data_IF_072618391840
#
_entry.id   IF_072618391840
#
_cell.length_a   1.000
_cell.length_b   1.000
_cell.length_c   1.000
_cell.angle_alpha   90.00
_cell.angle_beta   90.00
_cell.angle_gamma   90.00
#
_symmetry.space_group_name_H-M   'P 1'
#
loop_
_entity.id
_entity.type
_entity.pdbx_description
1 polymer ?
#
# COMPACT_ATOMS: atom_id res chain seq x y z
N UNK A 1 29.17 26.89 79.97
CA UNK A 1 28.49 26.20 78.99
C UNK A 1 28.67 26.82 77.74
N UNK A 2 29.79 25.78 76.88
CA UNK A 2 30.09 26.25 75.61
C UNK A 2 29.41 24.80 74.52
N UNK A 3 28.55 25.28 73.71
CA UNK A 3 27.97 23.71 73.03
C UNK A 3 27.63 24.56 71.92
N UNK A 4 28.44 24.04 70.55
CA UNK A 4 28.35 23.71 69.26
C UNK A 4 26.98 23.84 68.76
N UNK A 5 26.92 24.66 67.72
CA UNK A 5 25.57 24.80 66.38
C UNK A 5 25.99 23.92 65.26
N UNK A 6 25.79 22.37 65.17
CA UNK A 6 26.36 21.77 64.29
C UNK A 6 25.86 22.48 62.51
N UNK A 7 26.53 21.97 62.28
CA UNK A 7 26.05 22.36 60.47
C UNK A 7 24.62 21.33 59.54
N UNK A 8 23.58 21.84 59.99
CA UNK A 8 22.35 21.20 59.43
C UNK A 8 22.03 22.25 58.27
N UNK A 9 22.48 23.51 57.94
CA UNK A 9 21.98 23.89 56.87
C UNK A 9 22.52 23.36 54.97
N UNK A 10 23.90 22.56 54.95
CA UNK A 10 23.93 22.20 54.00
C UNK A 10 23.19 21.16 53.22
N UNK A 11 23.17 19.75 53.85
CA UNK A 11 22.31 18.75 53.34
C UNK A 11 20.77 19.34 52.56
N UNK A 12 19.93 19.95 53.07
CA UNK A 12 18.82 20.85 52.63
C UNK A 12 18.88 21.38 51.53
N UNK A 13 20.36 22.15 51.33
CA UNK A 13 19.87 22.74 49.74
C UNK A 13 20.45 21.53 48.48
N UNK A 14 21.21 20.67 49.04
CA UNK A 14 21.45 19.56 47.74
C UNK A 14 20.20 18.93 47.65
N UNK A 15 19.12 18.79 48.17
CA UNK A 15 17.97 17.81 48.32
C UNK A 15 17.11 18.65 47.49
N UNK A 16 17.05 20.04 47.80
CA UNK A 16 16.08 20.78 47.05
C UNK A 16 16.45 21.29 45.52
N UNK A 17 17.48 21.40 44.94
CA UNK A 17 18.31 21.26 44.04
C UNK A 17 18.27 19.89 42.76
N UNK A 18 18.08 18.97 43.90
CA UNK A 18 18.06 17.28 43.36
C UNK A 18 16.47 17.49 42.36
N UNK A 19 15.24 17.60 43.66
CA UNK A 19 14.16 17.59 43.02
C UNK A 19 13.66 19.02 42.18
N UNK A 20 14.18 19.93 42.03
CA UNK A 20 14.13 20.80 41.18
C UNK A 20 14.78 20.60 39.99
N UNK A 21 16.02 19.84 39.67
CA UNK A 21 16.27 19.31 38.43
C UNK A 21 15.67 18.29 38.24
N UNK A 22 15.37 17.47 38.80
CA UNK A 22 14.02 16.26 38.72
C UNK A 22 12.85 16.73 37.78
N UNK A 23 11.96 18.27 38.90
CA UNK A 23 11.06 18.41 38.20
C UNK A 23 10.94 19.16 37.00
N UNK A 24 12.27 19.51 36.45
CA UNK A 24 12.58 20.13 35.20
C UNK A 24 12.82 19.33 34.06
N UNK A 25 13.56 18.23 34.40
CA UNK A 25 13.22 17.19 33.66
C UNK A 25 12.44 16.62 33.58
N UNK A 26 10.95 15.99 34.20
CA UNK A 26 9.81 15.78 33.91
C UNK A 26 9.02 16.57 33.27
N UNK A 27 8.77 18.29 33.04
CA UNK A 27 8.27 19.01 32.14
C UNK A 27 9.06 18.81 30.88
N UNK A 28 10.16 18.66 31.09
CA UNK A 28 11.11 19.04 30.12
C UNK A 28 10.55 17.51 28.72
N UNK A 29 10.11 16.27 29.68
CA UNK A 29 10.01 15.07 28.98
C UNK A 29 8.17 15.20 28.80
N UNK A 30 7.87 15.84 29.53
CA UNK A 30 5.86 15.42 29.36
C UNK A 30 6.14 16.83 27.96
N UNK A 31 6.81 18.21 27.87
CA UNK A 31 6.78 18.59 26.84
C UNK A 31 7.22 18.13 25.52
N UNK A 32 8.36 17.48 25.16
CA UNK A 32 8.51 16.36 24.26
C UNK A 32 7.96 15.79 23.73
N UNK A 33 6.97 15.34 24.82
CA UNK A 33 5.66 14.30 24.38
C UNK A 33 4.71 14.86 24.04
N UNK A 34 4.05 15.83 24.55
CA UNK A 34 3.19 16.78 23.92
C UNK A 34 3.47 16.76 22.80
N UNK A 35 4.40 17.47 22.13
CA UNK A 35 5.35 17.91 20.89
C UNK A 35 5.30 16.60 19.98
N UNK A 36 5.52 15.37 20.53
CA UNK A 36 5.88 14.31 19.43
C UNK A 36 4.27 13.88 19.36
N UNK A 37 3.64 14.25 20.08
CA UNK A 37 2.11 13.71 20.13
C UNK A 37 1.70 14.49 18.60
N UNK A 38 1.07 15.44 18.95
CA UNK A 38 0.81 16.91 18.09
C UNK A 38 2.00 16.65 17.06
N UNK A 39 2.97 16.45 16.80
CA UNK A 39 3.45 16.17 15.45
C UNK A 39 2.80 14.65 14.66
N UNK A 40 2.77 14.07 15.59
CA UNK A 40 2.56 13.01 15.11
C UNK A 40 1.09 12.81 13.93
N UNK A 41 0.04 13.20 15.49
CA UNK A 41 -0.83 13.63 14.96
C UNK A 41 -1.30 14.84 13.50
N UNK A 42 -0.72 15.64 13.40
CA UNK A 42 -0.27 16.21 12.18
C UNK A 42 -0.46 15.56 11.61
N UNK A 43 0.87 14.98 11.08
CA UNK A 43 0.99 14.11 9.89
C UNK A 43 0.11 13.38 9.52
N UNK A 44 -0.65 12.41 10.52
CA UNK A 44 -1.73 11.54 10.51
C UNK A 44 -3.41 12.49 9.70
N UNK A 45 -3.03 12.97 10.16
CA UNK A 45 -4.24 14.42 9.94
C UNK A 45 -4.20 14.66 8.16
N UNK A 46 -2.90 15.51 7.86
CA UNK A 46 -2.31 15.57 7.06
C UNK A 46 -1.92 14.63 5.76
N UNK A 47 -2.15 13.54 6.38
CA UNK A 47 -1.76 12.24 5.49
C UNK A 47 -2.73 12.28 4.23
N UNK A 48 -4.05 12.06 3.98
CA UNK A 48 -4.59 11.72 3.12
C UNK A 48 -5.36 13.15 2.46
N UNK A 49 -4.91 14.34 2.91
CA UNK A 49 -4.76 15.77 1.96
C UNK A 49 -3.55 15.61 1.10
N UNK A 50 -2.44 15.10 1.35
CA UNK A 50 -1.31 14.86 0.83
C UNK A 50 -1.65 13.88 -0.70
N UNK A 51 -2.38 12.74 -0.12
CA UNK A 51 -2.45 11.77 -1.20
C UNK A 51 -3.26 11.97 -1.64
N UNK A 52 -4.45 13.32 -1.43
CA UNK A 52 -5.53 13.47 -2.37
C UNK A 52 -4.56 14.39 -3.36
N UNK A 53 -3.79 15.53 -3.18
CA UNK A 53 -3.12 16.37 -4.13
C UNK A 53 -2.41 15.67 -5.03
N UNK A 54 -1.63 14.64 -4.63
CA UNK A 54 -0.49 13.81 -5.14
C UNK A 54 -1.60 13.32 -6.20
N UNK A 55 -2.45 12.71 -5.95
CA UNK A 55 -3.80 11.99 -6.69
C UNK A 55 -4.35 12.99 -8.10
N UNK A 56 -4.81 14.47 -7.52
CA UNK A 56 -4.93 15.67 -8.36
C UNK A 56 -3.87 15.73 -9.43
N UNK A 57 -2.41 15.63 -9.14
CA UNK A 57 -1.58 15.22 -9.92
C UNK A 57 -1.36 14.73 -11.44
N UNK A 58 -2.09 13.40 -11.52
CA UNK A 58 -2.60 12.57 -11.85
C UNK A 58 -3.83 12.33 -12.58
N UNK A 59 -4.89 12.69 -11.50
CA UNK A 59 -6.16 12.60 -12.04
C UNK A 59 -6.96 13.26 -11.71
N UNK A 60 -7.93 14.42 -12.91
CA UNK A 60 -8.15 15.28 -12.85
C UNK A 60 -9.72 15.50 -11.95
N UNK A 61 -10.01 14.15 -12.02
CA UNK A 61 -11.34 13.25 -11.35
C UNK A 61 -11.62 12.37 -10.82
N UNK A 62 -12.37 12.17 -9.77
CA UNK A 62 -13.09 11.41 -9.04
C UNK A 62 -14.57 11.11 -8.85
N UNK A 63 -14.30 9.53 -8.97
CA UNK A 63 -16.25 9.15 -8.75
C UNK A 63 -15.67 8.88 -7.22
N UNK A 64 -16.97 8.80 -6.14
CA UNK A 64 -17.13 8.50 -4.53
C UNK A 64 -18.33 7.75 -4.94
N UNK A 65 -18.07 6.80 -4.22
CA UNK A 65 -19.01 5.63 -3.75
C UNK A 65 -19.27 5.73 -2.06
N UNK A 66 -20.85 5.12 -1.56
CA UNK A 66 -20.50 5.19 -0.64
C UNK A 66 -20.52 4.14 0.28
N UNK A 67 -19.72 3.80 1.10
CA UNK A 67 -18.64 2.11 1.35
C UNK A 67 -19.79 2.07 3.02
N UNK A 68 -21.04 2.46 3.05
CA UNK A 68 -21.61 2.06 4.08
C UNK A 68 -21.18 2.69 5.44
N UNK A 69 -22.07 2.94 6.51
CA UNK A 69 -22.08 3.19 7.56
C UNK A 69 -21.94 2.30 8.83
N UNK A 70 -20.87 2.36 8.56
CA UNK A 70 -20.14 1.54 10.16
C UNK A 70 -19.59 2.25 11.09
N UNK A 71 -20.15 3.20 11.75
CA UNK A 71 -19.62 4.09 13.28
C UNK A 71 -20.05 5.77 12.19
N UNK A 72 -20.91 6.08 12.86
CA UNK A 72 -21.07 7.29 13.09
C UNK A 72 -20.75 8.43 11.73
N UNK A 73 -19.53 7.74 11.01
CA UNK A 73 -19.47 8.91 10.02
C UNK A 73 -19.46 8.43 8.31
N UNK A 74 -20.08 8.73 7.59
CA UNK A 74 -20.35 8.63 5.97
C UNK A 74 -19.18 8.89 5.41
N UNK A 75 -18.51 7.54 5.49
CA UNK A 75 -16.96 7.12 4.88
C UNK A 75 -17.25 6.93 3.06
N UNK A 76 -16.75 7.40 2.39
CA UNK A 76 -16.62 7.38 0.85
C UNK A 76 -15.23 6.81 -0.01
N UNK A 77 -15.51 5.69 -0.32
CA UNK A 77 -14.37 5.23 -1.06
C UNK A 77 -14.34 5.61 -3.01
N UNK A 78 -13.67 6.53 -2.77
CA UNK A 78 -13.11 7.21 -4.31
C UNK A 78 -11.99 6.44 -5.04
N UNK A 79 -12.47 6.51 -6.50
CA UNK A 79 -11.43 5.90 -7.51
C UNK A 79 -11.01 6.97 -8.71
N UNK A 80 -10.21 7.09 -9.22
CA UNK A 80 -10.65 7.97 -10.53
C UNK A 80 -10.86 7.70 -11.64
N UNK A 81 -11.86 8.51 -12.44
CA UNK A 81 -12.66 8.37 -13.52
C UNK A 81 -11.94 7.36 -14.27
N UNK A 82 -12.96 6.65 -14.82
CA UNK A 82 -12.56 5.42 -15.56
C UNK A 82 -12.12 4.33 -15.00
N UNK A 83 -11.65 4.71 -13.67
CA UNK A 83 -11.01 2.99 -12.74
C UNK A 83 -12.50 2.34 -12.74
N UNK A 84 -12.19 0.82 -12.38
CA UNK A 84 -13.49 0.22 -11.63
C UNK A 84 -12.97 0.06 -10.05
N UNK A 85 -14.02 0.21 -9.65
CA UNK A 85 -14.16 -0.22 -8.49
C UNK A 85 -14.15 -1.54 -7.29
N UNK A 86 -13.64 -2.23 -6.44
CA UNK A 86 -13.88 -3.30 -6.29
C UNK A 86 -12.90 -3.08 -4.85
N UNK A 87 -14.21 -3.76 -3.31
CA UNK A 87 -13.58 -3.17 -2.24
C UNK A 87 -12.53 -2.32 -1.71
N UNK A 88 -11.53 -2.31 -1.64
CA UNK A 88 -10.70 -1.42 -1.12
C UNK A 88 -9.64 -1.06 -2.03
N UNK A 89 -10.11 -1.05 -3.40
CA UNK A 89 -8.84 -0.83 -4.31
C UNK A 89 -9.56 -0.66 -5.82
N UNK A 90 -8.68 0.09 -6.89
CA UNK A 90 -9.53 0.87 -7.89
C UNK A 90 -8.44 0.08 -9.06
N UNK A 91 -9.36 0.36 -10.43
CA UNK A 91 -8.48 -0.81 -11.27
C UNK A 91 -8.78 -0.25 -12.54
N UNK A 92 -7.61 -0.03 -13.16
CA UNK A 92 -7.34 0.47 -14.44
C UNK A 92 -7.06 -0.68 -15.67
N UNK A 93 -7.82 -1.11 -16.74
CA UNK A 93 -7.11 -1.95 -17.54
C UNK A 93 -6.66 -1.34 -18.85
N UNK A 94 -5.57 -1.33 -19.23
CA UNK A 94 -4.52 -0.77 -20.00
C UNK A 94 -4.66 -1.59 -20.94
N UNK A 95 -5.30 -0.79 -22.23
CA UNK A 95 -5.31 -1.63 -23.48
C UNK A 95 -4.05 -1.80 -24.61
N UNK A 96 -3.06 -0.86 -24.28
CA UNK A 96 -1.78 -0.86 -24.44
C UNK A 96 -1.39 -1.69 -24.40
N UNK A 97 -0.52 -2.62 -25.55
CA UNK A 97 0.50 -3.59 -25.38
C UNK A 97 2.20 -2.71 -24.78
N UNK A 98 2.75 -3.28 -24.01
CA UNK A 98 3.97 -3.26 -23.60
C UNK A 98 4.72 -4.05 -22.52
N UNK A 99 6.50 -3.95 -22.67
CA UNK A 99 6.46 -4.68 -21.86
C UNK A 99 6.69 -4.91 -20.30
N UNK A 100 6.63 -6.22 -19.30
CA UNK A 100 6.15 -5.51 -17.96
C UNK A 100 6.86 -4.66 -17.50
N UNK A 101 8.17 -4.33 -17.49
CA UNK A 101 8.52 -2.72 -16.81
C UNK A 101 7.83 -1.67 -16.87
N UNK A 102 7.75 -1.86 -18.19
CA UNK A 102 6.74 -0.42 -18.99
C UNK A 102 5.88 -0.17 -18.31
N UNK A 103 5.27 -1.52 -18.34
CA UNK A 103 3.65 -1.39 -17.89
C UNK A 103 3.48 -1.27 -16.00
N UNK A 104 4.59 -1.67 -15.43
CA UNK A 104 4.67 -1.54 -14.45
C UNK A 104 4.85 0.37 -14.10
N UNK A 105 5.74 0.83 -14.80
CA UNK A 105 6.23 2.37 -14.86
C UNK A 105 4.95 3.47 -14.73
N UNK A 106 4.22 2.69 -16.04
CA UNK A 106 2.78 3.50 -16.25
C UNK A 106 1.61 3.34 -15.20
N UNK A 107 1.60 2.24 -14.67
CA UNK A 107 1.02 2.42 -13.43
C UNK A 107 1.60 3.33 -12.63
N UNK A 108 3.09 2.89 -11.97
CA UNK A 108 3.51 4.12 -10.87
C UNK A 108 3.60 5.50 -11.52
N UNK A 109 3.31 5.94 -12.59
CA UNK A 109 2.88 7.13 -12.97
C UNK A 109 1.80 7.62 -13.00
N UNK A 110 0.57 6.87 -12.29
CA UNK A 110 -0.85 6.81 -12.01
C UNK A 110 -0.63 6.95 -10.57
N UNK A 111 0.13 6.80 -9.90
CA UNK A 111 0.34 6.54 -8.71
C UNK A 111 -0.73 5.01 -7.75
N UNK A 112 -0.29 4.31 -8.79
CA UNK A 112 -1.09 2.62 -8.76
C UNK A 112 0.80 1.52 -9.01
N UNK A 113 0.37 0.42 -8.93
CA UNK A 113 1.19 -0.48 -9.18
C UNK A 113 0.28 -1.72 -9.92
N UNK A 114 0.61 -2.78 -11.17
CA UNK A 114 0.94 -3.92 -11.37
C UNK A 114 -0.04 -4.32 -11.01
N UNK A 115 -1.60 -5.35 -10.79
CA UNK A 115 -2.26 -5.60 -10.02
C UNK A 115 -1.24 -6.77 -9.14
N UNK A 116 -2.18 -6.91 -7.66
CA UNK A 116 -1.86 -7.78 -7.06
C UNK A 116 -3.40 -8.54 -6.83
N UNK A 117 -3.78 -9.71 -6.98
CA UNK A 117 -4.49 -10.78 -6.68
C UNK A 117 -4.61 -11.32 -5.63
N UNK A 118 -5.00 -11.05 -4.55
CA UNK A 118 -5.40 -11.76 -3.49
C UNK A 118 -6.60 -12.46 -2.71
N UNK A 119 -7.67 -12.28 -3.20
CA UNK A 119 -8.66 -13.26 -3.68
C UNK A 119 -9.32 -13.86 -5.00
N UNK A 120 -10.28 -14.79 -4.96
CA UNK A 120 -11.12 -15.07 -5.66
C UNK A 120 -12.09 -13.96 -6.19
N UNK A 121 -12.30 -13.70 -5.33
CA UNK A 121 -13.13 -12.55 -5.61
C UNK A 121 -13.08 -11.03 -6.10
N UNK A 122 -11.64 -10.92 -6.37
CA UNK A 122 -10.78 -10.02 -6.94
C UNK A 122 -10.63 -10.61 -8.01
N UNK A 123 -10.28 -12.19 -8.49
CA UNK A 123 -9.88 -12.38 -9.45
C UNK A 123 -11.04 -12.05 -10.74
N UNK A 124 -12.45 -12.83 -10.02
CA UNK A 124 -13.37 -12.96 -10.76
C UNK A 124 -13.96 -11.97 -10.91
N UNK A 125 -13.96 -10.08 -9.87
CA UNK A 125 -15.03 -8.95 -10.74
C UNK A 125 -13.23 -8.21 -11.69
N UNK A 126 -11.80 -8.88 -12.08
CA UNK A 126 -11.26 -8.27 -12.73
C UNK A 126 -11.51 -8.90 -14.08
N UNK A 127 -11.88 -10.24 -14.32
CA UNK A 127 -11.76 -10.97 -15.27
C UNK A 127 -13.17 -10.51 -16.00
N UNK A 128 -14.14 -10.10 -15.72
CA UNK A 128 -15.17 -9.52 -15.99
C UNK A 128 -14.99 -8.26 -16.92
N UNK A 129 -14.41 -7.86 -16.93
CA UNK A 129 -13.63 -5.98 -17.12
C UNK A 129 -12.29 -6.40 -18.42
N UNK A 130 -12.18 -8.02 -18.55
CA UNK A 130 -11.13 -8.25 -19.62
C UNK A 130 -11.58 -8.79 -21.02
N UNK A 131 -11.29 -8.62 -21.89
CA UNK A 131 -11.50 -9.32 -23.45
C UNK A 131 -10.33 -10.91 -23.45
N UNK A 132 -11.28 -11.76 -23.41
CA UNK A 132 -11.00 -13.20 -23.66
C UNK A 132 -9.69 -13.32 -25.07
N UNK A 133 -9.67 -12.54 -26.06
CA UNK A 133 -8.73 -12.59 -26.94
C UNK A 133 -7.07 -11.58 -26.05
N UNK A 134 -7.44 -11.20 -25.20
CA UNK A 134 -6.22 -10.60 -24.96
C UNK A 134 -5.49 -11.20 -23.54
N UNK A 135 -4.41 -10.71 -23.51
CA UNK A 135 -3.68 -10.93 -22.14
C UNK A 135 -2.79 -10.01 -21.66
N UNK A 136 -2.82 -10.02 -20.13
CA UNK A 136 -2.77 -8.75 -19.18
C UNK A 136 -1.60 -8.97 -18.06
N UNK A 137 -0.56 -8.23 -17.94
CA UNK A 137 0.31 -8.37 -16.91
C UNK A 137 -0.05 -8.52 -15.70
N UNK A 138 0.37 -8.58 -14.37
CA UNK A 138 0.01 -9.16 -12.96
C UNK A 138 1.01 -8.59 -12.88
N UNK A 139 1.14 -8.06 -11.44
CA UNK A 139 2.25 -7.30 -10.48
C UNK A 139 3.06 -8.88 -9.95
N UNK A 140 3.20 -9.85 -10.75
CA UNK A 140 3.66 -11.34 -10.07
C UNK A 140 5.10 -11.43 -10.94
N UNK A 141 6.11 -11.57 -11.01
CA UNK A 141 7.32 -11.71 -10.81
C UNK A 141 8.49 -12.68 -10.34
N UNK A 142 9.02 -13.54 -11.45
CA UNK A 142 10.55 -14.15 -11.00
C UNK A 142 11.55 -13.74 -11.10
N UNK A 143 12.11 -12.29 -10.36
CA UNK A 143 13.22 -12.10 -11.23
C UNK A 143 14.69 -12.89 -11.78
N UNK A 144 14.64 -14.11 -10.21
CA UNK A 144 15.75 -14.74 -10.24
C UNK A 144 15.48 -16.29 -11.37
N UNK A 145 14.40 -16.73 -11.71
CA UNK A 145 14.05 -17.55 -12.69
C UNK A 145 14.26 -19.19 -11.94
N UNK A 146 14.19 -19.04 -10.17
CA UNK A 146 14.11 -20.05 -9.43
C UNK A 146 12.87 -20.19 -9.01
N UNK A 147 12.02 -19.77 -9.68
CA UNK A 147 10.38 -20.55 -8.67
C UNK A 147 10.22 -19.57 -8.07
N UNK A 148 11.10 -18.02 -7.42
CA UNK A 148 10.90 -17.71 -6.31
C UNK A 148 9.97 -16.18 -6.63
N UNK A 149 8.47 -16.57 -7.17
CA UNK A 149 7.61 -15.73 -7.62
C UNK A 149 7.42 -14.82 -6.09
N UNK A 150 7.19 -13.37 -6.44
CA UNK A 150 7.35 -12.16 -6.01
C UNK A 150 6.12 -11.21 -6.88
N UNK A 151 5.06 -10.85 -5.74
CA UNK A 151 4.21 -9.65 -5.55
C UNK A 151 5.01 -8.47 -5.75
N UNK A 152 4.47 -7.93 -6.41
CA UNK A 152 5.36 -6.04 -6.42
C UNK A 152 4.83 -5.37 -5.45
N UNK A 153 3.81 -5.75 -4.34
CA UNK A 153 3.56 -4.83 -3.29
C UNK A 153 3.91 -5.63 -2.00
N UNK A 154 4.86 -6.47 -2.20
CA UNK A 154 5.86 -7.13 -0.98
C UNK A 154 4.96 -8.06 -0.36
N UNK A 155 3.47 -8.58 -0.46
CA UNK A 155 2.68 -9.78 -0.41
C UNK A 155 3.15 -11.15 -1.09
N UNK A 156 3.44 -11.73 0.65
CA UNK A 156 3.69 -12.84 0.87
C UNK A 156 3.61 -13.69 -0.28
N UNK A 157 3.95 -14.81 -1.52
CA UNK A 157 3.90 -15.26 -2.66
C UNK A 157 3.02 -16.62 -2.00
N UNK A 158 3.53 -17.40 -0.65
CA UNK A 158 3.46 -18.31 -0.09
C UNK A 158 2.07 -18.85 0.50
N UNK A 159 1.57 -17.61 0.78
CA UNK A 159 0.15 -16.86 1.49
C UNK A 159 -0.72 -16.50 1.39
N UNK A 160 -0.73 -16.53 -0.42
CA UNK A 160 -1.40 -15.24 -1.32
C UNK A 160 -2.16 -16.63 -1.96
N UNK A 161 -3.43 -16.64 -2.70
CA UNK A 161 -4.18 -17.53 -3.54
C UNK A 161 -3.32 -17.41 -5.31
N UNK A 162 -3.75 -18.65 -5.88
CA UNK A 162 -2.83 -19.18 -6.63
C UNK A 162 -3.79 -19.51 -7.90
N UNK A 163 -3.89 -18.80 -9.15
CA UNK A 163 -4.80 -19.52 -10.21
C UNK A 163 -4.03 -19.44 -11.68
N UNK A 164 -2.95 -20.14 -11.35
CA UNK A 164 -1.89 -20.85 -12.60
C UNK A 164 -2.94 -21.35 -13.48
N UNK A 165 -2.84 -21.77 -14.73
CA UNK A 165 -2.95 -22.33 -15.97
C UNK A 165 -2.76 -24.12 -15.30
N UNK A 166 -3.52 -24.76 -15.95
CA UNK A 166 -2.83 -26.34 -15.61
C UNK A 166 -1.60 -26.17 -16.49
N UNK A 167 -0.29 -27.07 -15.88
CA UNK A 167 0.92 -26.82 -16.11
C UNK A 167 2.05 -25.59 -16.12
N UNK A 168 1.04 -24.63 -15.90
CA UNK A 168 1.83 -23.48 -15.69
C UNK A 168 2.25 -23.37 -13.68
N UNK A 169 3.42 -22.31 -13.85
CA UNK A 169 4.51 -21.80 -14.49
C UNK A 169 5.52 -22.70 -15.09
N UNK A 170 5.70 -22.91 -16.63
CA UNK A 170 6.37 -24.06 -17.02
C UNK A 170 8.00 -23.94 -17.52
N UNK A 171 8.44 -22.48 -17.57
CA UNK A 171 9.88 -22.15 -17.89
C UNK A 171 10.53 -20.95 -17.18
N UNK A 172 11.81 -21.69 -16.49
CA UNK A 172 12.26 -20.76 -15.69
C UNK A 172 13.34 -19.03 -16.38
N UNK A 173 13.27 -18.99 -18.13
CA UNK A 173 13.22 -17.83 -18.74
C UNK A 173 11.78 -16.79 -18.53
N UNK A 174 10.80 -17.49 -18.59
CA UNK A 174 9.79 -16.85 -18.30
C UNK A 174 9.24 -16.15 -17.01
N UNK A 175 9.83 -14.83 -16.74
CA UNK A 175 10.17 -14.13 -15.48
C UNK A 175 8.91 -13.55 -15.30
N UNK A 176 8.00 -12.93 -15.87
CA UNK A 176 6.50 -12.38 -15.89
C UNK A 176 5.46 -13.02 -15.96
N UNK A 177 4.54 -12.73 -15.22
CA UNK A 177 3.11 -13.19 -14.84
C UNK A 177 2.28 -12.24 -15.45
N UNK A 178 1.05 -12.98 -16.90
CA UNK A 178 -0.29 -12.42 -17.29
C UNK A 178 -1.31 -13.38 -16.85
N UNK A 179 -2.16 -13.07 -16.92
CA UNK A 179 -3.44 -13.39 -16.69
C UNK A 179 -3.96 -13.84 -18.07
N UNK A 180 -4.46 -14.80 -18.93
CA UNK A 180 -5.21 -15.44 -19.85
C UNK A 180 -6.42 -16.08 -20.24
N UNK A 181 -6.90 -16.11 -20.51
CA UNK A 181 -8.20 -17.21 -21.10
C UNK A 181 -8.01 -18.10 -22.77
N UNK A 182 -8.11 -19.53 -21.54
CA UNK A 182 -7.82 -20.52 -22.48
C UNK A 182 -8.92 -21.44 -22.36
N UNK A 183 -9.59 -21.79 -23.69
CA UNK A 183 -10.41 -23.06 -23.72
C UNK A 183 -10.11 -24.61 -23.39
N UNK A 184 -10.44 -25.84 -22.34
CA UNK A 184 -11.57 -24.84 -21.79
C UNK A 184 -11.03 -24.52 -20.18
N UNK A 185 -10.61 -24.41 -19.96
CA UNK A 185 -10.07 -23.82 -18.57
C UNK A 185 -10.00 -22.40 -17.97
N UNK A 186 -11.07 -21.53 -18.89
CA UNK A 186 -11.33 -20.16 -18.79
C UNK A 186 -9.95 -19.19 -18.36
N UNK A 187 -10.05 -18.52 -17.69
CA UNK A 187 -9.07 -17.33 -16.82
C UNK A 187 -8.00 -17.93 -16.25
N UNK A 188 -6.54 -17.77 -16.18
CA UNK A 188 -5.52 -18.40 -15.63
C UNK A 188 -4.43 -17.59 -15.61
N UNK A 189 -3.51 -18.12 -15.45
CA UNK A 189 -2.43 -17.46 -14.64
C UNK A 189 -1.13 -18.12 -15.99
N UNK A 190 -0.45 -17.47 -16.47
CA UNK A 190 0.55 -17.88 -17.10
C UNK A 190 1.96 -17.23 -16.97
N UNK A 191 2.68 -17.92 -17.19
CA UNK A 191 4.24 -17.34 -17.41
C UNK A 191 4.54 -16.97 -18.91
N UNK A 192 5.33 -15.69 -19.12
CA UNK A 192 5.62 -14.90 -20.22
C UNK A 192 7.06 -14.41 -19.88
N UNK A 193 7.31 -14.47 -21.32
CA UNK A 193 8.97 -13.41 -20.85
C UNK A 193 8.36 -11.87 -20.98
N UNK A 194 9.19 -11.47 -19.94
CA UNK A 194 8.87 -9.91 -19.49
C UNK A 194 9.51 -9.39 -20.63
N UNK A 195 9.94 -9.39 -21.76
CA UNK A 195 9.91 -8.47 -22.80
C UNK A 195 9.06 -8.63 -23.98
N UNK A 196 8.11 -9.67 -23.81
CA UNK A 196 6.65 -9.98 -24.78
C UNK A 196 6.05 -8.70 -24.27
N UNK A 197 5.05 -8.20 -25.35
CA UNK A 197 4.08 -7.23 -25.66
C UNK A 197 2.80 -7.93 -25.36
N UNK A 198 2.20 -7.28 -23.46
CA UNK A 198 0.90 -7.56 -23.57
C UNK A 198 0.16 -6.58 -22.93
N UNK A 199 -1.39 -6.74 -22.45
CA UNK A 199 -1.64 -5.64 -21.96
C UNK A 199 -1.75 -5.32 -20.65
N UNK A 200 -2.00 -4.95 -19.72
CA UNK A 200 -2.00 -4.69 -18.48
C UNK A 200 -2.82 -4.36 -17.01
N UNK A 201 -2.82 -4.79 -16.18
CA UNK A 201 -3.97 -3.84 -15.20
C UNK A 201 -3.24 -3.13 -14.04
N UNK A 202 -3.63 -2.17 -13.68
CA UNK A 202 -3.19 -1.58 -12.37
C UNK A 202 -3.72 -1.34 -11.48
N UNK A 203 -3.78 -1.32 -10.16
CA UNK A 203 -4.29 -1.50 -8.54
C UNK A 203 -4.11 -0.20 -7.99
N UNK A 204 -4.96 0.63 -7.39
CA UNK A 204 -4.24 1.16 -5.91
C UNK A 204 -5.30 1.06 -5.24
N UNK A 205 -5.05 1.70 -4.01
CA UNK A 205 -5.92 1.57 -2.66
C UNK A 205 -7.13 2.92 -3.25
N UNK A 206 -8.12 2.35 -2.42
CA UNK A 206 -9.27 3.64 -2.83
C UNK A 206 -9.16 5.26 -2.24
N UNK A 207 -8.94 6.35 -2.73
CA UNK A 207 -9.21 7.39 -1.27
C UNK A 207 -10.27 6.87 -0.78
N UNK A 208 -10.26 7.54 0.90
CA UNK A 208 -11.62 7.66 1.59
C UNK A 208 -11.48 8.92 2.11
N UNK A 209 -12.59 9.46 2.28
CA UNK A 209 -13.23 10.87 1.98
C UNK A 209 -14.19 10.98 3.39
#
# INVERSE_FOLDING_TARGET
MVQERQSQGKGVCWTLRLWSAAVISMLLLSTCFIASCVVTYQFIMDQPSRRLYELHTYHSSLTCFSEGTMVSEKMWGCCPNHWKSFGSSCYLISTKENFWSTSEQNCVQMGAHLVVINTEAEQNFITQQLNESLSYFLGLSDPQGNGKWQWIDDTPFSQNVRFWHPHEPNLPEERCVSIVYWNPSKWGWNDVFCDSKHNSICEMKKIYL
#
